data_IF_561294059769
#
_entry.id   IF_561294059769
#
_cell.length_a   1.000
_cell.length_b   1.000
_cell.length_c   1.000
_cell.angle_alpha   90.00
_cell.angle_beta   90.00
_cell.angle_gamma   90.00
#
_symmetry.space_group_name_H-M   'P 1'
#
loop_
_entity.id
_entity.type
_entity.pdbx_description
1 polymer ?
#
# COMPACT_ATOMS: atom_id res chain seq x y z
N UNK A 1 13.50 7.14 -22.45
CA UNK A 1 14.35 7.11 -21.46
C UNK A 1 15.73 7.62 -21.87
N UNK A 2 16.59 7.64 -20.37
CA UNK A 2 17.75 7.89 -20.52
C UNK A 2 18.87 7.46 -19.99
N UNK A 3 19.89 6.88 -20.72
CA UNK A 3 21.21 6.80 -19.75
C UNK A 3 22.10 7.89 -18.63
N UNK A 4 22.82 6.83 -18.19
CA UNK A 4 24.03 8.07 -16.91
C UNK A 4 24.29 8.91 -17.75
N UNK A 5 25.24 8.64 -19.28
CA UNK A 5 25.29 9.33 -20.20
C UNK A 5 24.79 10.29 -20.61
N UNK A 6 23.87 10.57 -20.31
CA UNK A 6 22.54 11.27 -21.30
C UNK A 6 21.85 10.84 -22.70
N UNK A 7 22.47 9.91 -22.74
CA UNK A 7 21.72 9.04 -24.20
C UNK A 7 20.34 8.52 -24.07
N UNK A 8 19.79 8.53 -24.99
CA UNK A 8 18.54 7.96 -25.08
C UNK A 8 18.29 6.48 -25.54
N UNK A 9 17.81 5.64 -25.07
CA UNK A 9 17.33 4.26 -25.16
C UNK A 9 15.43 4.07 -24.83
N UNK A 10 15.82 2.35 -25.58
CA UNK A 10 14.20 1.83 -24.76
C UNK A 10 13.36 3.38 -25.24
N UNK A 11 13.06 2.94 -26.45
CA UNK A 11 11.93 4.09 -26.91
C UNK A 11 10.37 3.62 -26.63
N UNK A 12 9.43 4.60 -26.37
CA UNK A 12 8.16 4.40 -25.41
C UNK A 12 7.13 4.95 -26.40
N UNK A 13 6.00 4.31 -25.89
CA UNK A 13 4.53 4.44 -26.22
C UNK A 13 3.73 4.45 -25.18
N UNK A 14 2.92 5.36 -24.61
CA UNK A 14 1.84 5.38 -23.86
C UNK A 14 0.82 5.44 -24.45
N UNK A 15 -0.44 4.56 -23.85
CA UNK A 15 -1.52 4.66 -24.85
C UNK A 15 -2.31 5.13 -23.31
N UNK A 16 -3.40 6.05 -23.28
CA UNK A 16 -3.76 6.35 -21.84
C UNK A 16 -5.31 5.81 -22.68
N UNK A 17 -6.42 5.16 -22.15
CA UNK A 17 -7.60 4.96 -22.61
C UNK A 17 -8.46 5.44 -21.09
N UNK A 18 -9.47 6.11 -21.09
CA UNK A 18 -10.67 7.01 -19.99
C UNK A 18 -11.67 5.98 -20.87
N UNK A 19 -12.67 5.42 -19.97
CA UNK A 19 -14.04 5.30 -20.30
C UNK A 19 -14.96 5.94 -20.06
N UNK A 20 -16.21 6.48 -20.31
CA UNK A 20 -16.98 7.29 -20.21
C UNK A 20 -17.75 6.30 -19.06
N UNK A 21 -18.30 6.99 -17.88
CA UNK A 21 -19.05 6.48 -16.96
C UNK A 21 -18.10 5.19 -16.08
N UNK A 22 -16.32 5.22 -15.89
CA UNK A 22 -15.73 4.10 -14.92
C UNK A 22 -15.04 5.20 -14.76
N UNK A 23 -14.34 4.98 -13.22
CA UNK A 23 -13.68 5.28 -12.64
C UNK A 23 -12.33 4.83 -12.83
N UNK A 24 -12.18 3.81 -13.91
CA UNK A 24 -10.76 3.57 -14.37
C UNK A 24 -10.05 4.12 -15.72
N UNK A 25 -8.75 4.01 -15.59
CA UNK A 25 -7.92 4.55 -16.33
C UNK A 25 -7.37 3.30 -16.65
N UNK A 26 -6.84 3.09 -18.06
CA UNK A 26 -5.86 1.98 -18.51
C UNK A 26 -5.08 2.54 -19.47
N UNK A 27 -4.10 2.15 -18.59
CA UNK A 27 -2.38 2.41 -19.10
C UNK A 27 -1.84 1.51 -20.12
N UNK A 28 -1.43 1.95 -21.35
CA UNK A 28 -0.51 0.42 -21.56
C UNK A 28 1.03 1.21 -21.94
N UNK A 29 2.20 0.79 -21.44
CA UNK A 29 3.22 1.22 -21.85
C UNK A 29 3.73 0.08 -22.62
N UNK A 30 4.25 0.85 -23.93
CA UNK A 30 5.01 -0.11 -24.88
C UNK A 30 6.20 0.59 -24.69
N UNK A 31 7.17 -0.20 -25.08
CA UNK A 31 8.88 -0.13 -25.10
C UNK A 31 8.99 -0.94 -25.93
N UNK A 32 10.39 -0.20 -26.94
CA UNK A 32 11.37 -1.40 -27.88
C UNK A 32 12.88 -1.68 -26.98
N UNK A 33 13.25 -2.41 -26.85
CA UNK A 33 15.01 -2.93 -26.64
C UNK A 33 15.61 -2.39 -27.76
N UNK A 34 16.31 -1.63 -27.85
CA UNK A 34 17.56 -1.12 -28.67
C UNK A 34 18.62 -0.92 -28.51
N UNK A 35 18.69 -1.72 -27.05
CA UNK A 35 20.04 -1.53 -26.44
C UNK A 35 21.13 -2.66 -26.97
N UNK A 36 22.33 -2.87 -26.77
CA UNK A 36 23.15 -3.68 -26.90
C UNK A 36 22.29 -5.44 -25.74
N UNK A 37 22.30 -6.28 -26.26
CA UNK A 37 22.09 -7.43 -25.05
C UNK A 37 23.04 -8.04 -24.17
N UNK A 38 24.48 -7.98 -24.58
CA UNK A 38 25.11 -8.16 -23.61
C UNK A 38 25.75 -6.77 -22.97
N UNK A 39 25.35 -5.51 -22.88
CA UNK A 39 26.23 -4.82 -21.89
C UNK A 39 24.95 -4.10 -21.23
N UNK A 40 23.82 -3.63 -22.14
CA UNK A 40 22.45 -2.69 -21.71
C UNK A 40 21.59 -3.66 -20.69
N UNK A 41 21.48 -3.89 -19.81
CA UNK A 41 20.40 -4.63 -18.61
C UNK A 41 19.42 -3.35 -17.99
N UNK A 42 18.02 -4.10 -18.37
CA UNK A 42 16.75 -3.16 -17.40
C UNK A 42 16.86 -3.70 -16.16
N UNK A 43 17.35 -3.08 -15.03
CA UNK A 43 16.68 -3.28 -13.93
C UNK A 43 15.39 -3.17 -13.20
N UNK A 44 14.63 -2.80 -13.90
CA UNK A 44 13.27 -2.14 -13.33
C UNK A 44 12.25 -1.49 -14.25
N UNK A 45 11.41 -2.12 -14.56
CA UNK A 45 10.37 -1.26 -15.43
C UNK A 45 9.22 -1.01 -14.10
N UNK A 46 8.51 0.32 -13.90
CA UNK A 46 7.51 0.30 -13.55
C UNK A 46 6.55 1.58 -13.78
N UNK A 47 5.47 2.02 -13.34
CA UNK A 47 4.65 3.44 -13.05
C UNK A 47 4.89 3.83 -11.28
N UNK A 48 4.95 5.20 -11.31
CA UNK A 48 4.64 5.71 -10.10
C UNK A 48 3.31 6.42 -10.35
N UNK A 49 3.15 6.16 -9.82
CA UNK A 49 1.67 7.30 -9.09
C UNK A 49 2.09 8.23 -7.82
N UNK A 50 1.47 9.29 -8.14
CA UNK A 50 1.96 10.34 -6.40
C UNK A 50 0.66 10.70 -6.55
N UNK A 51 -0.32 10.27 -5.35
CA UNK A 51 -1.52 11.10 -4.23
C UNK A 51 -1.40 11.66 -3.43
N UNK A 52 -1.50 12.74 -3.04
CA UNK A 52 -1.79 13.45 -2.14
C UNK A 52 -2.80 12.80 -1.06
N UNK A 53 -2.94 11.98 0.03
CA UNK A 53 -4.07 11.27 0.77
C UNK A 53 -4.87 12.50 1.89
N UNK A 54 -6.09 12.57 1.38
CA UNK A 54 -6.79 13.44 2.76
C UNK A 54 -6.51 12.37 4.31
N UNK A 55 -7.16 12.81 4.79
CA UNK A 55 -7.81 12.67 6.30
C UNK A 55 -6.93 11.89 7.38
N UNK A 56 -6.94 11.60 8.37
CA UNK A 56 -6.36 10.79 9.14
C UNK A 56 -5.82 9.61 9.06
N UNK A 57 -4.54 9.26 9.54
CA UNK A 57 -3.65 8.48 8.83
C UNK A 57 -4.32 6.62 9.18
N UNK A 58 -4.78 7.09 10.68
CA UNK A 58 -5.76 5.50 10.78
C UNK A 58 -7.18 4.98 9.51
N UNK A 59 -7.79 6.17 8.97
CA UNK A 59 -8.35 6.37 7.63
C UNK A 59 -7.62 6.05 6.78
N UNK A 60 -6.65 5.98 6.16
CA UNK A 60 -5.99 5.81 4.65
C UNK A 60 -5.57 4.52 5.29
N UNK A 61 -5.76 3.91 3.80
CA UNK A 61 -5.77 2.44 3.54
C UNK A 61 -5.34 2.35 2.53
N UNK A 62 -4.59 0.73 2.07
CA UNK A 62 -4.23 0.34 1.10
C UNK A 62 -4.74 -0.96 0.80
N UNK A 63 -4.71 -1.50 -0.21
CA UNK A 63 -5.58 -2.22 -0.82
C UNK A 63 -4.47 -2.93 -1.88
N UNK A 64 -4.23 -4.62 -1.58
CA UNK A 64 -3.52 -5.55 -2.24
C UNK A 64 -4.21 -6.69 -2.80
N UNK A 65 -4.38 -6.69 -4.14
CA UNK A 65 -5.17 -7.80 -4.89
C UNK A 65 -4.26 -8.57 -5.24
N UNK A 66 -4.42 -10.05 -5.31
CA UNK A 66 -4.02 -11.01 -6.51
C UNK A 66 -5.06 -11.83 -6.81
N UNK A 67 -4.30 -12.73 -7.58
CA UNK A 67 -5.44 -13.86 -8.15
C UNK A 67 -6.11 -14.77 -7.15
N UNK A 68 -5.34 -15.28 -5.68
CA UNK A 68 -5.77 -16.00 -5.25
C UNK A 68 -6.14 -15.09 -3.40
N UNK A 69 -6.17 -13.93 -3.67
CA UNK A 69 -6.79 -13.20 -2.17
C UNK A 69 -6.36 -11.50 -2.27
N UNK A 70 -6.88 -11.15 -0.90
CA UNK A 70 -7.10 -9.42 -0.63
C UNK A 70 -6.61 -9.45 0.02
N UNK A 71 -5.11 -8.20 0.38
CA UNK A 71 -5.17 -7.65 1.51
C UNK A 71 -5.53 -6.42 1.35
N UNK A 72 -5.76 -6.35 2.85
CA UNK A 72 -6.57 -4.89 3.44
C UNK A 72 -5.85 -4.37 4.61
N UNK A 73 -5.05 -3.09 4.53
CA UNK A 73 -4.57 -2.54 5.68
C UNK A 73 -4.69 -1.40 5.93
N UNK A 74 -5.09 -0.60 7.01
CA UNK A 74 -4.63 0.95 7.43
C UNK A 74 -3.24 1.55 7.78
N UNK A 75 -2.94 2.55 7.35
CA UNK A 75 -1.52 3.36 7.47
C UNK A 75 -1.02 2.91 9.28
N UNK A 76 -2.35 3.05 9.57
CA UNK A 76 -2.44 3.10 11.11
C UNK A 76 -3.77 2.02 11.71
N UNK A 77 -3.06 0.78 12.79
CA UNK A 77 -4.14 0.54 12.99
C UNK A 77 -3.95 0.95 14.24
N UNK A 78 -5.43 0.98 14.70
CA UNK A 78 -5.37 1.05 16.06
C UNK A 78 -5.79 0.10 17.20
N UNK A 79 -5.14 -0.82 17.01
CA UNK A 79 -4.84 -2.02 17.57
C UNK A 79 -4.20 -1.36 19.01
N UNK A 80 -4.43 -0.58 20.14
CA UNK A 80 -3.68 -0.02 21.13
C UNK A 80 -3.12 -0.68 22.00
N UNK A 81 -4.25 -1.66 22.09
CA UNK A 81 -4.25 -3.03 23.42
C UNK A 81 -3.96 -4.17 22.96
N UNK A 82 -2.59 -4.83 23.14
CA UNK A 82 -2.29 -6.10 22.91
C UNK A 82 -3.54 -6.74 23.69
N UNK A 83 -4.25 -7.72 23.63
CA UNK A 83 -4.81 -8.34 24.64
C UNK A 83 -4.06 -9.14 25.39
N UNK A 84 -3.86 -9.00 26.57
CA UNK A 84 -2.94 -9.59 27.43
C UNK A 84 -4.05 -10.89 27.92
N UNK A 85 -4.02 -11.73 27.45
CA UNK A 85 -4.63 -12.91 27.53
C UNK A 85 -5.94 -13.11 28.90
N UNK A 86 -7.34 -12.60 28.02
CA UNK A 86 -8.55 -12.21 28.72
C UNK A 86 -9.17 -12.14 27.45
N UNK A 87 -10.64 -12.39 27.93
CA UNK A 87 -11.63 -11.94 26.94
C UNK A 87 -11.29 -10.43 26.63
N UNK A 88 -10.85 -9.95 24.91
CA UNK A 88 -10.18 -8.89 24.94
C UNK A 88 -11.10 -7.60 25.10
N UNK A 89 -11.47 -6.93 26.15
CA UNK A 89 -11.55 -5.58 27.09
C UNK A 89 -10.85 -4.86 25.92
N UNK A 90 -11.36 -4.21 24.66
CA UNK A 90 -10.53 -3.07 23.83
C UNK A 90 -11.04 -2.40 23.15
N UNK A 91 -10.71 -1.56 22.43
CA UNK A 91 -10.88 -1.15 20.91
C UNK A 91 -11.46 -2.17 19.63
N UNK A 92 -11.66 -2.96 19.98
CA UNK A 92 -12.30 -4.05 19.17
C UNK A 92 -13.39 -3.63 18.18
N UNK A 93 -14.13 -2.63 18.40
CA UNK A 93 -15.08 -2.19 17.70
C UNK A 93 -14.56 -1.11 16.84
N UNK A 94 -13.48 -0.28 16.72
CA UNK A 94 -12.98 0.63 15.67
C UNK A 94 -11.97 -0.46 15.01
N UNK A 95 -10.91 -1.30 15.72
CA UNK A 95 -10.56 -2.20 14.96
C UNK A 95 -11.26 -3.15 13.90
N UNK A 96 -12.29 -3.54 14.14
CA UNK A 96 -12.87 -4.08 13.24
C UNK A 96 -13.67 -3.45 12.15
N UNK A 97 -14.26 -2.25 12.67
CA UNK A 97 -14.26 -1.10 11.72
C UNK A 97 -13.18 -0.60 10.76
N UNK A 98 -12.14 -0.20 10.93
CA UNK A 98 -11.00 -0.27 10.46
C UNK A 98 -10.43 -1.49 9.31
N UNK A 99 -11.07 -2.97 9.82
CA UNK A 99 -10.75 -4.03 8.92
C UNK A 99 -11.92 -3.80 7.63
N UNK A 100 -13.38 -3.76 8.41
CA UNK A 100 -14.12 -3.80 6.94
C UNK A 100 -13.83 -2.58 6.45
N UNK A 101 -12.79 -1.47 6.19
CA UNK A 101 -12.93 -0.43 5.82
C UNK A 101 -13.85 0.62 5.86
N UNK A 102 -14.21 0.49 7.26
CA UNK A 102 -15.39 2.02 7.71
C UNK A 102 -14.44 2.62 8.10
N UNK A 103 -14.72 3.95 8.10
CA UNK A 103 -13.77 4.78 8.26
C UNK A 103 -14.57 5.67 9.87
N UNK A 104 -13.56 5.51 10.71
CA UNK A 104 -13.78 5.88 12.30
C UNK A 104 -13.43 6.80 13.02
N UNK A 105 -13.77 7.56 13.62
CA UNK A 105 -13.24 9.10 14.26
C UNK A 105 -13.00 8.58 15.85
N UNK A 106 -12.27 9.97 16.10
CA UNK A 106 -11.84 9.94 17.14
C UNK A 106 -12.70 9.89 18.67
N UNK A 107 -13.80 10.95 17.70
CA UNK A 107 -14.75 10.87 19.03
C UNK A 107 -15.69 9.41 19.46
N UNK A 108 -15.49 8.29 18.94
CA UNK A 108 -16.08 6.91 18.92
C UNK A 108 -15.15 6.32 19.66
N UNK A 109 -14.16 6.89 19.97
CA UNK A 109 -12.81 5.65 20.39
C UNK A 109 -13.15 6.21 22.19
N UNK A 110 -12.98 5.05 22.75
CA UNK A 110 -13.25 5.11 24.28
C UNK A 110 -12.37 4.27 24.82
N UNK A 111 -11.40 4.24 25.96
CA UNK A 111 -10.38 3.16 26.40
C UNK A 111 -11.28 2.25 26.79
N UNK A 112 -12.24 0.77 26.91
CA UNK A 112 -12.95 0.32 27.64
C UNK A 112 -12.25 -0.63 28.82
N UNK A 113 -11.38 -0.36 29.37
CA UNK A 113 -10.82 -0.56 30.28
C UNK A 113 -11.21 0.43 31.57
N UNK A 114 -11.00 1.89 31.43
CA UNK A 114 -11.27 3.03 32.15
C UNK A 114 -12.38 3.40 31.68
N UNK A 115 -12.95 3.57 30.77
CA UNK A 115 -14.41 4.42 30.35
C UNK A 115 -13.56 5.49 29.39
N UNK A 116 -12.64 6.16 29.45
CA UNK A 116 -12.10 7.35 29.14
C UNK A 116 -12.05 7.57 27.53
N UNK A 117 -12.74 8.96 27.15
CA UNK A 117 -11.89 8.79 25.27
C UNK A 117 -10.47 8.89 25.21
N UNK A 118 -9.91 7.98 24.26
CA UNK A 118 -8.72 7.93 23.92
C UNK A 118 -8.12 9.53 23.19
N UNK A 119 -7.02 10.08 23.64
CA UNK A 119 -6.75 11.21 23.06
C UNK A 119 -6.15 11.17 21.93
N UNK A 120 -5.47 12.35 21.62
CA UNK A 120 -4.76 12.07 19.98
C UNK A 120 -3.19 11.65 20.43
N UNK A 121 -2.96 12.07 21.30
CA UNK A 121 -1.11 11.67 22.00
C UNK A 121 -1.23 10.37 22.21
N UNK A 122 -1.92 9.66 22.26
CA UNK A 122 -2.05 8.31 22.64
C UNK A 122 -2.64 7.92 21.58
N UNK A 123 -3.23 7.61 20.44
CA UNK A 123 -2.64 7.87 19.17
C UNK A 123 -1.70 8.04 18.27
N UNK A 124 -1.28 8.96 18.58
CA UNK A 124 -0.05 9.36 17.74
C UNK A 124 1.35 8.50 18.66
N UNK A 125 1.36 7.90 19.65
CA UNK A 125 1.90 7.54 19.48
C UNK A 125 2.33 6.00 19.34
N UNK A 126 1.07 5.59 18.53
CA UNK A 126 0.76 3.95 17.90
C UNK A 126 1.41 4.13 16.48
N UNK A 127 1.85 2.68 16.06
CA UNK A 127 2.67 2.56 14.92
C UNK A 127 2.56 3.38 14.00
N UNK A 128 2.83 4.16 12.57
CA UNK A 128 2.42 4.54 12.00
C UNK A 128 3.44 3.88 10.55
N UNK A 129 2.76 3.58 9.29
CA UNK A 129 3.16 3.30 8.12
C UNK A 129 3.08 4.01 7.19
N UNK A 130 4.59 4.90 6.92
CA UNK A 130 5.30 5.78 6.20
C UNK A 130 4.62 5.96 4.38
N UNK A 131 5.08 4.12 4.22
CA UNK A 131 4.88 3.86 2.41
C UNK A 131 4.64 2.42 2.54
N UNK A 132 4.23 2.01 1.31
CA UNK A 132 4.19 0.61 1.30
C UNK A 132 4.82 0.54 -0.48
N UNK A 133 5.50 -0.07 -0.54
CA UNK A 133 5.97 -0.78 -2.02
C UNK A 133 5.22 -2.11 -2.46
N UNK A 134 4.82 -2.30 -3.50
CA UNK A 134 4.35 -3.36 -4.41
C UNK A 134 5.45 -4.12 -5.34
N UNK A 135 5.81 -4.83 -5.05
CA UNK A 135 7.42 -5.29 -6.15
C UNK A 135 7.04 -6.47 -6.98
N UNK A 136 7.00 -6.52 -8.01
CA UNK A 136 6.60 -8.00 -8.37
C UNK A 136 8.15 -8.18 -8.74
N UNK A 137 8.76 -9.69 -8.53
CA UNK A 137 9.97 -9.64 -8.37
C UNK A 137 10.76 -11.13 -9.35
N UNK A 138 9.52 -11.85 -9.70
CA UNK A 138 9.58 -12.57 -10.68
C UNK A 138 8.27 -12.85 -11.53
N UNK A 139 7.90 -13.51 -12.67
CA UNK A 139 6.99 -13.90 -13.84
C UNK A 139 5.51 -13.89 -12.46
N UNK A 140 6.02 -14.32 -11.52
CA UNK A 140 4.67 -15.11 -10.57
C UNK A 140 5.09 -14.88 -9.39
N UNK A 141 5.43 -14.19 -9.22
CA UNK A 141 5.56 -13.40 -7.65
C UNK A 141 5.83 -12.17 -7.25
N UNK A 142 5.74 -12.07 -5.95
CA UNK A 142 5.31 -10.69 -5.74
C UNK A 142 5.98 -10.38 -3.81
N UNK A 143 6.29 -8.99 -3.72
CA UNK A 143 6.71 -9.13 -2.46
C UNK A 143 6.22 -7.41 -1.71
N UNK A 144 5.62 -7.24 -0.85
CA UNK A 144 4.91 -5.91 -0.19
C UNK A 144 5.47 -5.57 1.07
N UNK A 145 6.32 -4.08 0.65
CA UNK A 145 7.63 -3.71 1.95
C UNK A 145 6.54 -2.48 2.85
N UNK A 146 6.73 -2.24 3.69
CA UNK A 146 5.85 -1.58 4.29
C UNK A 146 7.43 -0.95 4.97
N UNK A 147 7.41 0.38 5.64
CA UNK A 147 8.28 1.62 5.63
C UNK A 147 7.99 2.36 7.42
N UNK A 148 8.42 2.60 8.36
CA UNK A 148 8.06 3.13 9.41
C UNK A 148 9.80 3.77 9.29
N UNK A 149 9.43 5.58 9.39
CA UNK A 149 10.49 6.32 9.77
C UNK A 149 11.84 5.57 8.53
N UNK A 150 12.88 4.91 9.69
CA UNK A 150 14.24 4.16 8.85
C UNK A 150 14.05 3.25 8.47
N UNK A 151 13.18 2.26 8.69
CA UNK A 151 13.28 0.95 8.58
C UNK A 151 12.54 0.87 7.78
N UNK A 152 12.59 -0.70 6.92
CA UNK A 152 11.92 -0.85 5.76
C UNK A 152 11.74 -2.66 6.42
N UNK A 153 10.37 -2.78 6.42
CA UNK A 153 10.44 -4.66 6.18
C UNK A 153 9.92 -5.29 5.10
N UNK A 154 9.74 -6.52 4.72
CA UNK A 154 9.39 -7.14 4.34
C UNK A 154 7.75 -7.88 4.80
N UNK A 155 6.40 -7.72 4.19
CA UNK A 155 5.52 -7.49 5.17
C UNK A 155 5.13 -8.66 4.28
N UNK A 156 4.75 -8.73 2.72
CA UNK A 156 4.57 -9.73 2.28
C UNK A 156 5.58 -10.44 1.63
N UNK A 157 5.30 -11.69 0.79
CA UNK A 157 6.55 -12.41 0.20
C UNK A 157 5.31 -13.59 0.24
N UNK A 158 4.81 -13.37 -1.06
CA UNK A 158 4.18 -14.32 -2.11
C UNK A 158 4.15 -14.71 -3.27
N UNK A 159 3.93 -15.67 -3.92
CA UNK A 159 3.51 -16.41 -5.04
C UNK A 159 1.64 -16.42 -5.15
N UNK A 160 0.62 -15.41 -5.47
CA UNK A 160 -0.31 -15.32 -5.50
C UNK A 160 -1.17 -14.96 -6.80
N UNK A 161 -0.23 -15.84 -7.93
CA UNK A 161 -0.26 -16.08 -9.00
C UNK A 161 0.27 -15.11 -9.93
N UNK A 162 0.15 -14.57 -11.44
CA UNK A 162 1.38 -14.29 -12.55
C UNK A 162 0.44 -12.17 -12.25
N UNK A 163 -0.60 -12.20 -11.60
CA UNK A 163 -1.10 -10.77 -10.94
C UNK A 163 -1.30 -10.13 -10.12
N UNK A 164 -0.78 -8.82 -9.94
CA UNK A 164 -0.90 -8.05 -8.74
C UNK A 164 -1.68 -7.03 -9.09
N UNK A 165 -2.38 -6.45 -8.09
CA UNK A 165 -3.07 -5.42 -8.45
C UNK A 165 -3.09 -4.74 -6.63
N UNK A 166 -2.45 -2.80 -6.63
CA UNK A 166 -2.68 -2.70 -5.58
C UNK A 166 -3.59 -0.93 -5.67
N UNK A 167 -4.47 -1.07 -4.60
CA UNK A 167 -5.47 0.21 -4.50
C UNK A 167 -4.76 1.25 -3.35
N UNK A 168 -5.15 2.35 -2.82
CA UNK A 168 -5.00 3.30 -2.04
C UNK A 168 -5.95 4.00 -2.10
N UNK A 169 -6.66 4.12 -1.00
CA UNK A 169 -7.66 4.90 -0.86
C UNK A 169 -7.86 5.85 0.66
#
# INVERSE_FOLDING_TARGET
HKNSDGSEFLRYIIRFSVFYDENEIKIIHTFLYDGDEKNDFIKGVGVQLTRKMEGELYNRRIKITGDCGVMHETMQLLNLWRPRLGPSIGIQPIYSKQLAGEKVSLSEMVDLRNGNAVTKEEIDNVTKWDSYRLQQVTADSFEVKKRTGHEECTFIKANWGKRSKGLMY
#
